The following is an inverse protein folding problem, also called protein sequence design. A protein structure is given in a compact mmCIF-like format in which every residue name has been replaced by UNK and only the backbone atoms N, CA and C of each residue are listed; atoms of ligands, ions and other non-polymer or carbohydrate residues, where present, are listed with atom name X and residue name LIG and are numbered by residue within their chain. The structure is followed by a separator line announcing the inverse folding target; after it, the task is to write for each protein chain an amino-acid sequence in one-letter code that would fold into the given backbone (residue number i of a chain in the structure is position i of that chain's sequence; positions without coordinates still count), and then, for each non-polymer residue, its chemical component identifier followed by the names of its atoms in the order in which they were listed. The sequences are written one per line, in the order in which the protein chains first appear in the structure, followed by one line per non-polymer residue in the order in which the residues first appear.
data_IF_564581987197
#
_entry.id   IF_564581987197
#
_cell.length_a   1.000
_cell.length_b   1.000
_cell.length_c   1.000
_cell.angle_alpha   90.00
_cell.angle_beta   90.00
_cell.angle_gamma   90.00
#
_symmetry.space_group_name_H-M   'P 1'
#
loop_
_entity.id
_entity.type
_entity.pdbx_description
1 polymer ?
#
# COMPACT_ATOMS: atom_id res chain seq x y z
N UNK A 1 -4.76 -22.74 -0.77
CA UNK A 1 -6.09 -22.34 -0.75
C UNK A 1 -6.18 -21.06 -0.63
N UNK A 2 -4.99 -20.67 0.01
CA UNK A 2 -4.53 -19.52 -0.03
C UNK A 2 -4.50 -18.66 -1.21
N UNK A 3 -3.48 -19.16 -1.78
CA UNK A 3 -3.00 -18.73 -3.24
C UNK A 3 -3.69 -18.80 -4.46
N UNK A 4 -4.93 -19.80 -4.68
CA UNK A 4 -6.02 -19.72 -5.64
C UNK A 4 -6.82 -18.46 -4.83
N UNK A 5 -7.22 -18.11 -3.30
CA UNK A 5 -8.12 -16.52 -3.35
C UNK A 5 -7.13 -15.30 -3.60
N UNK A 6 -5.85 -15.65 -3.71
CA UNK A 6 -4.96 -13.96 -4.14
C UNK A 6 -5.09 -14.28 -5.90
N UNK A 7 -5.06 -15.18 -6.76
CA UNK A 7 -5.00 -15.12 -8.17
C UNK A 7 -6.70 -14.62 -8.54
N UNK A 8 -7.62 -15.13 -7.98
CA UNK A 8 -8.92 -14.45 -7.85
C UNK A 8 -9.26 -13.18 -7.79
N UNK A 9 -8.54 -12.64 -6.86
CA UNK A 9 -8.51 -11.04 -6.36
C UNK A 9 -7.42 -10.33 -7.82
N UNK A 10 -6.50 -10.81 -8.02
CA UNK A 10 -5.55 -10.04 -9.25
C UNK A 10 -6.67 -10.09 -11.05
N UNK A 11 -7.69 -11.25 -10.84
CA UNK A 11 -8.23 -11.52 -12.26
C UNK A 11 -9.82 -10.98 -12.07
N UNK A 12 -10.05 -10.47 -10.82
CA UNK A 12 -11.43 -9.64 -10.77
C UNK A 12 -10.80 -8.37 -11.04
N UNK A 13 -9.53 -7.63 -10.21
CA UNK A 13 -9.60 -6.71 -10.25
C UNK A 13 -9.07 -5.91 -11.74
N UNK A 14 -7.89 -6.65 -12.69
CA UNK A 14 -8.29 -7.26 -14.07
C UNK A 14 -9.23 -6.38 -15.06
N UNK A 15 -9.85 -7.44 -14.52
CA UNK A 15 -11.35 -6.97 -15.11
C UNK A 15 -12.03 -6.17 -14.75
N UNK A 16 -12.05 -5.35 -13.54
CA UNK A 16 -12.63 -4.44 -13.06
C UNK A 16 -11.74 -2.99 -14.64
N UNK A 17 -10.58 -3.09 -13.86
CA UNK A 17 -10.32 -1.93 -14.70
C UNK A 17 -10.40 -1.63 -16.25
N UNK A 18 -10.80 -2.97 -16.84
CA UNK A 18 -10.71 -3.15 -18.04
C UNK A 18 -12.45 -3.06 -18.48
N UNK A 19 -13.48 -2.85 -17.27
CA UNK A 19 -14.67 -2.48 -17.63
C UNK A 19 -14.71 -0.77 -17.87
N UNK A 20 -13.98 -0.43 -17.08
CA UNK A 20 -13.69 0.61 -16.81
C UNK A 20 -13.05 1.65 -17.82
N UNK A 21 -12.40 0.76 -19.02
CA UNK A 21 -11.89 1.21 -20.34
C UNK A 21 -10.13 1.71 -19.93
N UNK A 22 -9.55 0.83 -18.59
CA UNK A 22 -8.39 1.12 -18.71
C UNK A 22 -8.17 -0.06 -19.01
N UNK A 23 -6.94 0.03 -20.35
CA UNK A 23 -5.86 -0.79 -20.69
C UNK A 23 -5.01 -0.93 -19.83
N UNK A 24 -5.01 -2.40 -19.55
CA UNK A 24 -3.66 -2.62 -18.90
C UNK A 24 -2.58 -3.42 -19.87
N UNK A 25 -2.96 -3.25 -20.63
CA UNK A 25 -1.99 -4.24 -21.84
C UNK A 25 -2.38 -5.52 -21.04
N UNK A 26 -1.11 -6.80 -21.88
CA UNK A 26 -1.58 -8.06 -21.85
C UNK A 26 -0.69 -8.48 -20.54
N UNK A 27 -1.74 -8.94 -19.58
CA UNK A 27 -1.46 -9.45 -18.75
C UNK A 27 -1.49 -10.77 -18.35
N UNK A 28 -0.78 -11.56 -17.85
CA UNK A 28 -1.03 -13.13 -17.83
C UNK A 28 -0.71 -13.94 -16.44
N UNK A 29 -1.83 -14.55 -16.08
CA UNK A 29 -1.07 -15.22 -14.29
C UNK A 29 0.03 -15.96 -14.94
N UNK A 30 0.69 -15.75 -13.48
CA UNK A 30 2.14 -16.40 -13.26
C UNK A 30 2.02 -18.11 -12.83
N UNK A 31 1.02 -18.25 -12.14
CA UNK A 31 0.85 -19.74 -11.64
C UNK A 31 1.04 -21.01 -12.57
N UNK A 32 0.68 -20.83 -13.86
CA UNK A 32 0.80 -22.06 -14.84
C UNK A 32 2.50 -21.61 -15.89
N UNK A 33 3.30 -20.90 -15.75
CA UNK A 33 4.66 -20.34 -16.31
C UNK A 33 5.84 -21.06 -15.52
N UNK A 34 6.36 -21.74 -16.52
CA UNK A 34 7.70 -22.24 -16.38
C UNK A 34 8.62 -21.29 -15.77
N UNK A 35 9.67 -21.24 -15.10
CA UNK A 35 10.72 -20.36 -15.13
C UNK A 35 11.30 -19.40 -16.05
N UNK A 36 11.52 -20.20 -17.33
CA UNK A 36 12.28 -19.58 -18.28
C UNK A 36 11.44 -18.70 -18.64
N UNK A 37 9.86 -18.56 -18.27
CA UNK A 37 8.91 -17.67 -19.16
C UNK A 37 8.68 -16.28 -18.55
N UNK A 38 9.97 -15.98 -17.78
CA UNK A 38 10.32 -14.57 -16.97
C UNK A 38 11.26 -13.95 -17.43
N UNK A 39 12.10 -14.54 -18.16
CA UNK A 39 13.37 -13.83 -18.33
C UNK A 39 12.46 -12.55 -19.25
N UNK A 40 13.31 -11.22 -18.98
CA UNK A 40 12.56 -10.11 -19.74
C UNK A 40 11.18 -9.95 -19.57
N UNK A 41 10.50 -10.44 -18.06
CA UNK A 41 9.38 -10.13 -17.99
C UNK A 41 9.37 -9.33 -16.71
N UNK A 42 8.35 -8.41 -16.63
CA UNK A 42 7.59 -7.56 -15.40
C UNK A 42 7.06 -8.49 -14.51
N UNK A 43 7.14 -8.77 -13.37
CA UNK A 43 5.99 -9.69 -12.30
C UNK A 43 5.63 -8.91 -11.50
N UNK A 44 4.34 -8.31 -11.60
CA UNK A 44 3.50 -7.49 -10.13
C UNK A 44 3.49 -8.70 -9.40
N UNK A 45 3.59 -7.74 -8.05
CA UNK A 45 2.93 -8.90 -6.99
C UNK A 45 2.70 -8.47 -5.48
N UNK A 46 2.02 -8.47 -5.07
CA UNK A 46 2.16 -7.96 -3.53
C UNK A 46 3.24 -8.49 -2.73
N UNK A 47 4.13 -7.68 -1.63
CA UNK A 47 4.54 -7.39 -0.99
C UNK A 47 5.08 -8.53 -0.26
N UNK A 48 4.31 -9.34 0.21
CA UNK A 48 4.40 -10.83 0.97
C UNK A 48 5.14 -12.08 0.25
N UNK A 49 4.87 -11.73 -1.33
CA UNK A 49 5.21 -12.55 -2.35
C UNK A 49 7.19 -12.53 -2.64
N UNK A 50 7.28 -11.59 -1.62
CA UNK A 50 9.31 -11.48 -1.97
C UNK A 50 9.67 -13.22 -0.69
N UNK A 51 8.84 -12.67 0.15
CA UNK A 51 9.26 -13.84 0.92
C UNK A 51 8.62 -15.36 1.44
N UNK A 52 7.63 -15.66 0.00
CA UNK A 52 7.06 -16.79 -0.48
C UNK A 52 8.06 -17.65 -1.36
N UNK A 53 8.19 -19.16 -0.89
CA UNK A 53 8.62 -20.10 -1.84
C UNK A 53 8.85 -20.15 -3.65
N UNK A 54 7.87 -19.53 -3.68
CA UNK A 54 7.02 -19.18 -5.05
C UNK A 54 8.12 -18.16 -6.08
N UNK A 55 8.57 -17.35 -5.14
CA UNK A 55 9.51 -16.16 -5.72
C UNK A 55 10.87 -16.77 -5.62
N UNK A 56 11.24 -17.81 -5.33
CA UNK A 56 12.77 -18.34 -5.47
C UNK A 56 12.59 -19.42 -7.06
N UNK A 57 11.69 -19.14 -8.28
CA UNK A 57 11.49 -19.80 -8.91
C UNK A 57 12.21 -18.82 -9.95
N UNK A 58 12.51 -17.60 -9.67
CA UNK A 58 12.84 -16.01 -10.41
C UNK A 58 14.38 -16.56 -9.80
N UNK A 59 15.19 -16.53 -11.48
CA UNK A 59 16.74 -16.22 -11.51
C UNK A 59 16.92 -14.73 -11.45
N UNK A 60 17.55 -14.46 -10.40
CA UNK A 60 18.62 -12.56 -10.45
C UNK A 60 17.50 -12.04 -10.63
N UNK A 61 16.26 -11.84 -10.00
CA UNK A 61 15.14 -11.01 -10.32
C UNK A 61 15.64 -9.55 -9.59
N UNK A 62 15.62 -8.68 -10.73
CA UNK A 62 15.25 -6.97 -9.98
C UNK A 62 14.40 -6.77 -8.96
N UNK A 63 14.66 -6.43 -7.70
CA UNK A 63 13.75 -6.49 -6.97
C UNK A 63 13.46 -4.49 -7.03
N UNK A 64 11.93 -4.13 -7.90
CA UNK A 64 11.54 -2.99 -7.71
C UNK A 64 10.24 -2.69 -6.70
N UNK A 65 10.15 -1.91 -5.46
CA UNK A 65 9.37 -2.06 -4.81
C UNK A 65 8.49 -0.25 -5.28
N UNK A 66 7.19 -0.51 -4.83
CA UNK A 66 6.32 0.93 -4.72
C UNK A 66 5.79 0.88 -3.64
N UNK A 67 6.19 1.98 -2.86
CA UNK A 67 6.14 2.14 -1.39
C UNK A 67 5.90 3.65 -1.47
N UNK A 68 5.31 4.58 -0.87
CA UNK A 68 5.50 5.96 -0.24
C UNK A 68 6.79 5.82 0.90
N UNK A 69 6.93 4.97 1.64
CA UNK A 69 8.26 4.63 2.43
C UNK A 69 9.49 3.95 1.76
N UNK A 70 9.27 4.15 0.33
CA UNK A 70 10.87 4.20 -0.74
C UNK A 70 11.36 5.63 -0.35
N UNK A 71 10.88 6.79 -0.03
CA UNK A 71 11.54 8.02 0.55
C UNK A 71 12.33 7.90 1.29
N UNK A 72 12.13 6.80 2.42
CA UNK A 72 13.23 6.61 3.07
C UNK A 72 14.63 5.86 2.66
N UNK A 73 15.46 6.00 2.33
CA UNK A 73 17.05 5.10 1.80
C UNK A 73 16.87 4.24 3.03
N UNK A 74 17.27 4.19 4.03
CA UNK A 74 17.15 3.24 5.06
C UNK A 74 16.33 1.84 5.24
N UNK A 75 15.16 1.83 4.88
CA UNK A 75 14.14 1.24 4.46
C UNK A 75 14.18 0.49 3.08
N UNK A 76 14.45 0.94 2.37
CA UNK A 76 14.83 0.59 0.95
C UNK A 76 16.14 -0.57 0.72
N UNK A 77 17.24 -0.31 1.67
CA UNK A 77 18.69 -0.85 2.20
C UNK A 77 18.12 -1.72 2.70
N UNK A 78 17.29 -1.43 4.12
CA UNK A 78 16.54 -3.15 5.00
C UNK A 78 15.93 -4.19 4.29
N UNK A 79 15.20 -3.63 2.67
CA UNK A 79 14.06 -4.62 1.97
C UNK A 79 14.77 -5.33 0.96
N UNK A 80 16.12 -4.69 0.82
CA UNK A 80 17.13 -5.55 -0.25
C UNK A 80 16.62 -4.94 -1.83
N UNK A 81 15.59 -3.54 -1.72
CA UNK A 81 15.17 -2.89 -2.43
C UNK A 81 16.05 -2.71 -3.97
N UNK A 82 16.10 -2.56 -5.45
CA UNK A 82 17.34 -2.40 -5.79
C UNK A 82 16.73 -0.98 -6.64
N UNK A 83 15.06 -0.72 -7.19
CA UNK A 83 14.48 -0.06 -7.39
C UNK A 83 13.53 0.26 -6.95
N UNK A 84 13.73 1.66 -6.00
CA UNK A 84 12.63 1.98 -4.94
C UNK A 84 11.52 2.92 -5.69
N UNK A 85 10.31 3.04 -5.87
CA UNK A 85 9.45 3.50 -6.66
C UNK A 85 9.00 4.34 -5.37
N UNK A 86 8.75 5.72 -5.87
CA UNK A 86 7.90 6.74 -4.22
C UNK A 86 6.47 6.50 -5.38
N UNK A 87 6.00 6.23 -4.46
CA UNK A 87 4.48 6.04 -5.30
C UNK A 87 3.70 5.34 -4.17
N UNK A 88 2.41 6.36 -3.32
CA UNK A 88 1.92 5.69 -2.15
C UNK A 88 0.07 6.15 -3.08
N UNK A 89 -0.64 4.83 -2.70
CA UNK A 89 -2.08 5.69 -2.80
C UNK A 89 -2.44 6.21 -1.24
N UNK A 90 -1.70 6.58 -0.22
CA UNK A 90 -2.02 7.09 1.03
C UNK A 90 -1.37 9.20 0.49
N UNK A 91 -2.13 9.97 1.37
CA UNK A 91 -2.01 11.20 0.93
C UNK A 91 -0.89 11.20 1.49
N UNK A 92 -0.06 12.57 1.90
CA UNK A 92 1.16 12.52 2.57
C UNK A 92 0.75 13.99 3.64
N UNK A 93 1.28 14.31 4.56
CA UNK A 93 1.26 15.41 5.74
C UNK A 93 0.31 16.46 5.06
N UNK A 94 0.96 17.09 3.87
CA UNK A 94 0.65 18.40 3.46
C UNK A 94 -0.99 17.90 2.84
N UNK A 95 -1.01 17.30 2.24
CA UNK A 95 -2.40 16.68 1.76
C UNK A 95 -3.38 16.72 2.56
N UNK A 96 -3.17 15.91 3.47
CA UNK A 96 -3.87 15.13 4.64
C UNK A 96 -4.08 16.43 5.19
N UNK A 97 -3.59 17.14 6.04
CA UNK A 97 -3.61 18.60 6.30
C UNK A 97 -4.55 19.60 5.76
N UNK A 98 -4.30 19.86 4.56
CA UNK A 98 -4.93 20.39 3.57
C UNK A 98 -6.69 20.53 3.28
N UNK A 99 -6.48 19.15 2.94
CA UNK A 99 -7.81 18.08 3.13
C UNK A 99 -8.67 18.89 4.40
N UNK A 100 -8.37 18.05 5.61
CA UNK A 100 -8.94 18.29 6.99
C UNK A 100 -9.16 20.01 6.53
N UNK A 101 -8.21 20.88 6.60
CA UNK A 101 -8.71 22.41 6.76
C UNK A 101 -9.70 22.80 5.50
N UNK A 102 -10.09 21.92 4.51
CA UNK A 102 -10.88 22.29 3.33
C UNK A 102 -12.19 21.66 3.63
N UNK A 103 -12.39 20.58 4.37
CA UNK A 103 -13.46 20.05 4.81
C UNK A 103 -14.11 21.07 5.96
N UNK A 104 -13.65 21.97 6.71
CA UNK A 104 -14.25 23.21 7.96
C UNK A 104 -14.98 22.50 8.86
N UNK A 105 -14.33 21.11 9.14
CA UNK A 105 -14.80 20.32 10.18
C UNK A 105 -14.20 20.84 11.44
N UNK A 106 -15.44 20.76 12.64
CA UNK A 106 -15.12 21.05 13.88
C UNK A 106 -14.35 19.92 14.84
N UNK A 107 -15.02 18.62 14.65
CA UNK A 107 -13.82 17.29 15.24
C UNK A 107 -13.13 16.63 14.27
N UNK A 108 -12.16 16.28 14.24
CA UNK A 108 -11.69 15.17 13.44
C UNK A 108 -11.36 14.23 14.52
N UNK A 109 -11.51 12.68 14.19
CA UNK A 109 -11.57 11.31 14.84
C UNK A 109 -10.15 10.80 13.58
N UNK A 110 -9.45 10.60 14.47
CA UNK A 110 -7.87 9.94 14.13
C UNK A 110 -7.83 8.43 14.33
N UNK A 111 -7.42 7.79 13.80
CA UNK A 111 -7.06 6.48 13.55
C UNK A 111 -6.23 6.14 12.48
N UNK A 112 -5.38 4.73 13.12
CA UNK A 112 -4.02 4.19 12.16
C UNK A 112 -2.88 5.02 12.27
N UNK A 113 -1.71 4.38 12.73
CA UNK A 113 -0.77 4.97 12.72
C UNK A 113 0.10 5.60 13.97
N UNK A 114 0.55 7.07 13.74
CA UNK A 114 0.70 7.97 15.49
C UNK A 114 -0.45 8.52 14.96
N UNK A 115 -0.83 8.82 15.54
CA UNK A 115 -2.39 9.25 16.16
C UNK A 115 -2.03 10.74 16.66
N UNK A 116 -1.04 10.65 17.54
CA UNK A 116 -0.51 12.10 18.33
C UNK A 116 -0.13 13.16 17.49
N UNK A 117 0.46 13.28 16.45
CA UNK A 117 1.39 14.13 15.37
C UNK A 117 -0.12 15.01 14.93
N UNK A 118 -1.46 14.46 14.33
CA UNK A 118 -1.83 14.96 13.57
C UNK A 118 -3.46 15.63 14.53
N UNK A 119 -3.24 14.59 15.67
CA UNK A 119 -4.46 15.37 17.26
C UNK A 119 -3.62 16.65 17.42
N UNK A 120 -2.30 16.47 17.72
CA UNK A 120 -1.42 17.83 18.14
C UNK A 120 -1.51 18.82 16.99
N UNK A 121 -1.57 18.66 15.85
CA UNK A 121 -1.51 19.99 14.41
C UNK A 121 -2.86 20.18 14.69
N UNK A 122 -4.36 19.33 14.63
CA UNK A 122 -5.53 19.94 15.08
C UNK A 122 -5.13 20.46 15.97
N UNK A 123 -5.36 20.33 17.02
CA UNK A 123 -5.73 21.17 17.88
C UNK A 123 -4.80 22.74 18.10
N UNK A 124 -3.35 23.01 17.02
CA UNK A 124 -3.23 24.16 16.75
C UNK A 124 -3.64 24.61 15.98
N UNK A 125 -4.89 23.92 15.66
CA UNK A 125 -5.62 24.96 14.77
C UNK A 125 -7.00 25.42 14.85
N UNK A 126 -7.02 24.84 16.16
CA UNK A 126 -8.39 24.95 16.79
C UNK A 126 -9.73 24.25 16.56
N UNK A 127 -8.96 22.89 15.59
CA UNK A 127 -10.07 21.46 15.48
C UNK A 127 -9.84 21.08 16.51
N UNK A 128 -11.04 20.12 17.31
CA UNK A 128 -11.41 19.44 18.34
C UNK A 128 -10.78 17.77 17.59
N UNK A 129 -9.91 17.49 18.47
CA UNK A 129 -9.47 16.18 17.87
C UNK A 129 -8.98 15.40 18.75
N UNK A 130 -9.41 13.43 18.44
CA UNK A 130 -9.26 12.68 19.48
C UNK A 130 -8.90 11.67 18.61
N UNK A 131 -8.28 10.32 19.13
CA UNK A 131 -8.27 9.18 18.47
C UNK A 131 -9.25 8.28 18.92
N UNK A 132 -10.02 7.42 17.62
CA UNK A 132 -10.99 6.89 17.32
C UNK A 132 -10.89 5.66 18.44
N UNK A 133 -9.68 4.95 18.85
CA UNK A 133 -9.93 3.75 19.89
C UNK A 133 -10.23 4.32 21.59
N UNK A 134 -10.53 5.86 21.79
CA UNK A 134 -10.47 6.49 22.95
C UNK A 134 -12.40 6.28 23.11
N UNK A 135 -12.80 6.30 21.58
CA UNK A 135 -14.56 6.58 22.15
C UNK A 135 -14.78 4.64 21.95
N UNK A 136 -15.30 4.13 23.43
CA UNK A 136 -16.32 3.24 23.59
C UNK A 136 -15.01 2.04 24.43
N UNK A 137 -13.99 2.57 24.31
CA UNK A 137 -13.32 1.63 25.63
C UNK A 137 -13.35 2.28 27.13
N UNK A 138 -13.78 3.13 27.61
CA UNK A 138 -14.10 3.20 29.55
C UNK A 138 -14.87 2.57 29.93
N UNK A 139 -15.34 1.69 29.94
CA UNK A 139 -15.96 0.40 30.21
C UNK A 139 -15.22 -1.05 30.74
N UNK A 140 -14.02 -0.93 30.56
CA UNK A 140 -12.62 -2.26 30.39
C UNK A 140 -11.74 -1.86 31.67
N UNK A 141 -12.04 -0.98 32.32
CA UNK A 141 -11.23 -1.01 33.86
C UNK A 141 -11.60 -1.47 35.33
#
# INVERSE_FOLDING_TARGET
HLSIRRQRQMCIRDSYYASQGIDLGKLEPVAHKKNKDFEGKIVIAPPSALKDKWSRRFSEPVICYASGWMSIKQRAKQSLVEIPLIISDHCDWNELTATIKKCKTKTVWVTHGREDALVYWCRKQDINAKPLYVQGREEEQ
#
